data_IF_558322190936
#
_entry.id   IF_558322190936
#
_cell.length_a   1.000
_cell.length_b   1.000
_cell.length_c   1.000
_cell.angle_alpha   90.00
_cell.angle_beta   90.00
_cell.angle_gamma   90.00
#
_symmetry.space_group_name_H-M   'P 1'
#
loop_
_entity.id
_entity.type
_entity.pdbx_description
1 polymer ?
#
# COMPACT_ATOMS: atom_id res chain seq x y z
N UNK A 1 -20.66 27.10 0.07
CA UNK A 1 -19.48 26.04 0.38
C UNK A 1 -20.14 24.61 0.80
N UNK A 2 -20.04 23.66 -0.18
CA UNK A 2 -20.81 22.13 -0.22
C UNK A 2 -19.96 21.36 1.09
N UNK A 3 -19.76 21.78 2.18
CA UNK A 3 -18.65 21.30 3.43
C UNK A 3 -19.13 19.69 2.52
N UNK A 4 -20.11 19.04 2.70
CA UNK A 4 -20.26 17.45 3.04
C UNK A 4 -19.96 17.00 1.28
N UNK A 5 -20.20 17.83 0.85
CA UNK A 5 -19.24 17.20 -0.93
C UNK A 5 -18.06 16.93 -0.83
N UNK A 6 -17.06 18.29 -0.25
CA UNK A 6 -15.82 18.48 0.02
C UNK A 6 -15.14 16.83 0.52
N UNK A 7 -16.18 16.81 2.00
CA UNK A 7 -16.26 15.26 2.51
C UNK A 7 -15.49 14.37 1.96
N UNK A 8 -16.93 14.25 1.11
CA UNK A 8 -17.26 12.95 0.26
C UNK A 8 -16.03 13.17 -0.70
N UNK A 9 -15.34 13.80 -1.28
CA UNK A 9 -14.51 14.08 -2.31
C UNK A 9 -13.34 13.63 -1.45
N UNK A 10 -12.86 14.31 -0.54
CA UNK A 10 -12.02 13.82 0.31
C UNK A 10 -11.70 12.11 0.65
N UNK A 11 -12.69 11.88 1.15
CA UNK A 11 -12.50 10.31 1.29
C UNK A 11 -12.75 9.21 0.56
N UNK A 12 -13.13 10.07 -1.16
CA UNK A 12 -12.95 8.73 -2.17
C UNK A 12 -11.89 9.02 -2.54
N UNK A 13 -10.95 10.07 -2.83
CA UNK A 13 -9.77 10.25 -3.31
C UNK A 13 -8.37 9.79 -2.09
N UNK A 14 -8.92 9.64 -0.78
CA UNK A 14 -8.14 9.11 0.21
C UNK A 14 -7.51 7.38 -0.56
N UNK A 15 -5.98 7.45 0.18
CA UNK A 15 -5.35 6.33 0.14
C UNK A 15 -5.99 5.02 0.33
N UNK A 16 -7.08 5.19 1.24
CA UNK A 16 -7.90 4.04 1.86
C UNK A 16 -8.67 3.59 0.95
N UNK A 17 -9.17 4.71 0.66
CA UNK A 17 -10.22 4.09 -0.82
C UNK A 17 -9.56 3.37 -1.60
N UNK A 18 -8.45 3.28 -2.07
CA UNK A 18 -7.52 2.71 -3.49
C UNK A 18 -7.55 1.04 -3.16
N UNK A 19 -7.94 0.70 -1.81
CA UNK A 19 -8.10 -0.26 -1.82
C UNK A 19 -9.61 -1.60 -1.94
N UNK A 20 -10.40 -0.62 -2.68
CA UNK A 20 -11.65 -1.20 -2.44
C UNK A 20 -12.37 -0.59 -3.78
N UNK A 21 -12.05 0.79 -4.17
CA UNK A 21 -12.50 1.37 -5.60
C UNK A 21 -11.76 1.32 -6.94
N UNK A 22 -10.60 0.81 -6.67
CA UNK A 22 -9.59 0.60 -7.35
C UNK A 22 -9.51 -0.87 -7.84
N UNK A 23 -9.55 -1.40 -9.59
CA UNK A 23 -9.62 -2.74 -9.95
C UNK A 23 -8.32 -3.28 -9.95
N UNK A 24 -8.11 -3.50 -8.33
CA UNK A 24 -6.73 -4.47 -8.12
C UNK A 24 -6.54 -3.97 -6.59
N UNK A 25 -7.12 -2.89 -6.13
CA UNK A 25 -6.62 -3.15 -5.24
C UNK A 25 -6.65 -4.11 -3.96
N UNK A 26 -7.25 -4.92 -3.65
CA UNK A 26 -7.72 -5.79 -3.26
C UNK A 26 -6.14 -6.73 -3.25
N UNK A 27 -5.45 -7.14 -4.62
CA UNK A 27 -4.20 -7.73 -4.18
C UNK A 27 -3.26 -6.79 -3.78
N UNK A 28 -3.41 -5.63 -3.68
CA UNK A 28 -2.51 -4.39 -2.52
C UNK A 28 -2.42 -5.70 -0.94
N UNK A 29 -3.86 -5.45 -0.75
CA UNK A 29 -4.60 -5.65 0.61
C UNK A 29 -3.46 -6.87 1.07
N UNK A 30 -4.13 -8.40 -0.43
CA UNK A 30 -2.96 -9.19 0.24
C UNK A 30 -1.57 -9.28 0.14
N UNK A 31 -0.85 -8.58 -0.33
CA UNK A 31 0.49 -7.97 -0.42
C UNK A 31 1.08 -7.49 0.87
N UNK A 32 0.25 -6.39 1.05
CA UNK A 32 0.50 -5.86 2.61
C UNK A 32 0.12 -7.33 3.88
N UNK A 33 -0.45 -7.82 4.07
CA UNK A 33 -1.03 -8.93 4.80
C UNK A 33 0.97 -9.63 4.74
N UNK A 34 1.15 -9.92 3.16
CA UNK A 34 2.32 -10.82 3.33
C UNK A 34 3.16 -10.38 3.44
N UNK A 35 3.96 -8.92 3.79
CA UNK A 35 4.61 -8.12 4.27
C UNK A 35 4.59 -8.09 5.64
N UNK A 36 3.48 -8.13 6.23
CA UNK A 36 3.24 -8.79 7.70
C UNK A 36 3.81 -9.95 8.46
N UNK A 37 3.23 -10.98 7.27
CA UNK A 37 4.04 -12.12 7.42
C UNK A 37 5.76 -11.98 7.58
N UNK A 38 6.60 -11.69 6.36
CA UNK A 38 7.56 -11.33 6.45
C UNK A 38 8.14 -10.94 7.51
N UNK A 39 7.62 -9.66 8.04
CA UNK A 39 8.23 -8.69 8.85
C UNK A 39 7.89 -9.84 10.31
N UNK A 40 6.97 -10.26 10.49
CA UNK A 40 7.13 -11.28 11.68
C UNK A 40 7.98 -12.55 11.41
N UNK A 41 8.08 -13.02 10.37
CA UNK A 41 9.15 -14.09 10.43
C UNK A 41 10.73 -13.72 9.98
N UNK A 42 10.89 -12.36 10.19
CA UNK A 42 12.00 -11.23 10.12
C UNK A 42 12.55 -11.70 12.01
N UNK A 43 11.17 -10.13 12.34
CA UNK A 43 11.71 -9.93 13.71
C UNK A 43 11.30 -11.59 14.99
N UNK A 44 10.51 -12.13 14.81
CA UNK A 44 9.83 -12.54 15.97
C UNK A 44 10.84 -14.33 15.90
N UNK A 45 10.76 -14.90 14.55
CA UNK A 45 11.20 -15.98 14.44
C UNK A 45 12.96 -15.84 13.67
N UNK A 46 13.57 -14.61 13.47
CA UNK A 46 15.19 -14.10 13.07
C UNK A 46 15.25 -15.39 12.12
N UNK A 47 14.34 -15.32 10.91
CA UNK A 47 14.49 -15.69 9.82
C UNK A 47 15.80 -14.33 9.41
N UNK A 48 16.48 -14.60 8.85
CA UNK A 48 17.72 -13.38 8.13
C UNK A 48 17.21 -11.94 8.56
N UNK A 49 17.05 -11.64 9.94
CA UNK A 49 16.47 -10.73 10.38
C UNK A 49 16.69 -9.16 9.82
N UNK A 50 18.42 -9.21 9.17
CA UNK A 50 19.31 -8.15 8.25
C UNK A 50 18.60 -8.22 7.15
N UNK A 51 18.55 -9.32 6.61
CA UNK A 51 17.87 -9.01 4.61
C UNK A 51 16.35 -8.74 4.46
N UNK A 52 15.69 -9.82 5.74
CA UNK A 52 13.98 -9.94 5.92
C UNK A 52 13.18 -8.97 5.81
N UNK A 53 13.76 -8.70 6.84
CA UNK A 53 13.23 -7.53 7.46
C UNK A 53 12.89 -5.92 6.32
N UNK A 54 14.33 -5.74 5.88
CA UNK A 54 14.72 -4.83 4.76
C UNK A 54 13.65 -5.05 3.27
N UNK A 55 13.35 -6.04 2.81
CA UNK A 55 12.54 -7.06 1.83
C UNK A 55 11.16 -6.38 2.55
N UNK A 56 10.78 -7.23 3.68
CA UNK A 56 9.22 -7.00 4.06
C UNK A 56 8.51 -5.56 4.02
N UNK A 57 9.82 -4.37 4.42
CA UNK A 57 9.49 -2.99 4.72
C UNK A 57 9.38 -2.83 3.38
N UNK A 58 10.66 -3.14 2.11
CA UNK A 58 10.17 -2.39 0.73
C UNK A 58 8.74 -3.12 -0.05
N UNK A 59 8.65 -4.32 0.92
CA UNK A 59 7.13 -4.81 0.04
C UNK A 59 6.26 -4.27 0.77
N UNK A 60 6.09 -3.73 1.95
CA UNK A 60 5.04 -3.16 2.55
C UNK A 60 4.70 -1.53 2.24
N UNK A 61 5.67 -0.80 1.75
CA UNK A 61 6.15 0.61 1.14
C UNK A 61 5.10 0.56 -0.38
N UNK A 62 5.82 -0.47 -1.14
CA UNK A 62 5.16 -0.25 -2.46
C UNK A 62 3.70 -0.94 -2.81
N UNK A 63 3.45 -1.48 -1.87
CA UNK A 63 2.17 -2.07 -1.85
C UNK A 63 1.02 -0.96 -1.20
N UNK A 64 1.69 -0.10 -0.47
CA UNK A 64 0.87 1.27 0.18
C UNK A 64 0.56 2.27 -0.20
N UNK A 65 1.91 2.94 -1.13
CA UNK A 65 1.70 3.74 -2.10
C UNK A 65 0.86 4.07 -3.47
N UNK A 66 -0.24 3.05 -3.29
CA UNK A 66 -0.87 3.19 -4.59
C UNK A 66 -2.51 3.51 -4.40
N UNK A 67 -2.19 4.70 -5.06
CA UNK A 67 -3.55 6.57 -5.02
C UNK A 67 -4.07 6.17 -5.78
N UNK A 68 -5.56 6.38 -5.73
CA UNK A 68 -6.78 6.20 -6.31
C UNK A 68 -6.65 7.32 -7.76
N UNK A 69 -5.39 8.34 -7.62
CA UNK A 69 -5.42 9.13 -8.98
C UNK A 69 -4.62 8.98 -10.19
N UNK A 70 -3.48 8.40 -9.59
CA UNK A 70 -2.70 8.04 -10.57
C UNK A 70 -2.05 6.76 -11.58
N UNK A 71 -3.37 5.87 -11.31
CA UNK A 71 -3.17 4.90 -12.36
C UNK A 71 -2.01 4.01 -12.58
N UNK A 72 -1.01 4.59 -11.71
CA UNK A 72 0.44 4.22 -11.53
C UNK A 72 1.17 3.99 -10.37
N UNK A 73 1.97 2.95 -9.72
CA UNK A 73 2.18 3.04 -8.43
C UNK A 73 3.06 4.26 -8.13
N UNK A 74 2.57 4.99 -7.27
CA UNK A 74 3.11 6.53 -6.77
C UNK A 74 4.88 6.47 -6.30
N UNK A 75 5.24 5.54 -6.03
CA UNK A 75 6.68 4.84 -5.97
C UNK A 75 7.64 4.94 -7.33
N UNK A 76 7.26 4.87 -8.27
CA UNK A 76 7.71 4.62 -9.34
C UNK A 76 7.04 4.73 -10.50
N UNK A 77 7.82 6.38 -11.63
CA UNK A 77 6.87 6.07 -12.37
C UNK A 77 7.22 5.41 -13.76
N UNK A 78 5.89 4.90 -14.35
CA UNK A 78 6.59 3.42 -15.53
C UNK A 78 6.75 3.98 -16.78
N UNK A 79 6.97 5.54 -16.89
CA UNK A 79 7.06 6.11 -18.42
C UNK A 79 8.68 6.96 -18.10
N UNK A 80 9.61 6.20 -17.38
CA UNK A 80 11.24 6.16 -17.14
C UNK A 80 11.56 5.62 -17.16
#
# INVERSE_FOLDING_TARGET
MDILGTLQKLSMESGFAAFFVTDGGWKNLIMIIIAFVLLYLGIVKKFEPLLLCGIAFGCLLTNLSYFIGMGENALYHPEL
#
